data_IF_277694593602
#
_entry.id   IF_277694593602
#
_cell.length_a   1.000
_cell.length_b   1.000
_cell.length_c   1.000
_cell.angle_alpha   90.00
_cell.angle_beta   90.00
_cell.angle_gamma   90.00
#
_symmetry.space_group_name_H-M   'P 1'
#
loop_
_entity.id
_entity.type
_entity.pdbx_description
1 polymer ?
#
# COMPACT_ATOMS: atom_id res chain seq x y z
N UNK A 1 16.29 -22.83 6.58
CA UNK A 1 16.56 -22.03 7.65
C UNK A 1 15.20 -20.84 7.84
N UNK A 2 14.60 -20.68 9.12
CA UNK A 2 13.22 -19.65 9.25
C UNK A 2 14.03 -18.30 9.27
N UNK A 3 13.89 -17.49 8.36
CA UNK A 3 13.80 -16.17 8.36
C UNK A 3 12.85 -15.53 8.96
N UNK A 4 12.85 -15.08 10.44
CA UNK A 4 11.71 -14.09 10.78
C UNK A 4 11.96 -12.91 10.60
N UNK A 5 10.93 -12.67 9.36
CA UNK A 5 10.64 -11.66 8.67
C UNK A 5 9.86 -10.73 10.02
N UNK A 6 10.29 -9.62 10.30
CA UNK A 6 9.46 -9.20 11.27
C UNK A 6 8.93 -7.63 10.59
N UNK A 7 7.75 -7.97 11.29
CA UNK A 7 6.57 -6.74 11.13
C UNK A 7 6.98 -5.96 12.38
N UNK A 8 7.86 -4.69 11.98
CA UNK A 8 7.93 -3.56 12.79
C UNK A 8 6.65 -2.97 13.40
N UNK A 9 6.22 -3.27 14.56
CA UNK A 9 4.87 -3.06 15.09
C UNK A 9 6.08 -1.49 16.26
N UNK A 10 5.66 -0.45 15.70
CA UNK A 10 6.36 0.62 15.88
C UNK A 10 4.98 1.50 16.86
N UNK A 11 5.34 0.84 18.00
CA UNK A 11 4.42 1.51 19.17
C UNK A 11 4.61 2.76 19.20
N UNK A 12 4.73 3.54 18.82
CA UNK A 12 5.03 5.11 19.37
C UNK A 12 3.52 5.55 19.92
N UNK A 13 3.55 5.56 21.06
CA UNK A 13 3.04 6.48 22.13
C UNK A 13 3.00 7.54 21.93
N UNK A 14 3.11 8.23 20.88
CA UNK A 14 2.92 10.13 20.93
C UNK A 14 2.00 10.92 20.93
N UNK A 15 1.90 11.21 22.15
CA UNK A 15 1.11 12.54 23.26
C UNK A 15 0.92 13.57 22.07
N UNK A 16 -0.61 13.65 21.63
CA UNK A 16 -1.13 14.65 20.67
C UNK A 16 -0.64 15.17 19.55
N UNK A 17 -2.05 14.55 18.89
CA UNK A 17 -2.68 15.46 18.06
C UNK A 17 -4.07 14.16 17.69
N UNK A 18 -4.99 13.82 18.10
CA UNK A 18 -5.82 13.47 16.94
C UNK A 18 -6.02 13.72 15.84
N UNK A 19 -5.55 13.22 14.54
CA UNK A 19 -5.67 13.42 13.56
C UNK A 19 -7.47 13.39 13.41
N UNK A 20 -7.56 14.44 13.65
CA UNK A 20 -9.90 14.30 13.36
C UNK A 20 -9.69 13.82 11.94
N UNK A 21 -10.34 12.61 11.69
CA UNK A 21 -10.53 11.79 10.44
C UNK A 21 -12.05 13.19 10.22
N UNK A 22 -11.69 14.21 9.07
CA UNK A 22 -12.32 15.48 9.32
C UNK A 22 -13.74 15.21 8.77
N UNK A 23 -14.37 13.59 8.73
CA UNK A 23 -15.84 13.62 8.18
C UNK A 23 -16.35 12.13 9.01
N UNK A 24 -16.05 11.71 10.30
CA UNK A 24 -16.38 10.96 11.46
C UNK A 24 -16.26 11.66 12.45
N UNK A 25 -16.33 12.07 13.56
CA UNK A 25 -15.71 12.80 14.42
C UNK A 25 -15.78 11.60 15.58
N UNK A 26 -15.85 9.88 15.40
CA UNK A 26 -15.93 9.06 16.18
C UNK A 26 -15.10 8.02 16.08
N UNK A 27 -13.97 8.10 14.73
CA UNK A 27 -13.12 7.47 14.15
C UNK A 27 -11.99 7.98 14.79
N UNK A 28 -11.07 6.90 15.47
CA UNK A 28 -9.95 7.61 16.14
C UNK A 28 -8.48 6.84 15.20
N UNK A 29 -7.74 7.55 15.69
CA UNK A 29 -6.32 6.36 14.74
C UNK A 29 -5.51 5.92 15.81
N UNK A 30 -5.55 4.90 15.57
CA UNK A 30 -5.20 3.52 16.11
C UNK A 30 -3.78 3.50 15.88
N UNK A 31 -3.03 3.12 14.85
CA UNK A 31 -1.87 2.19 15.07
C UNK A 31 -1.20 2.93 12.90
N UNK A 32 0.16 2.50 13.06
CA UNK A 32 0.81 2.57 11.90
C UNK A 32 1.33 1.43 11.66
N UNK A 33 0.77 0.21 10.71
CA UNK A 33 1.72 -0.55 10.69
C UNK A 33 2.27 -0.46 9.38
N UNK A 34 3.92 -0.65 9.31
CA UNK A 34 4.92 -0.93 8.38
C UNK A 34 5.04 -2.05 7.90
N UNK A 35 5.29 -2.64 6.79
CA UNK A 35 5.42 -3.89 6.41
C UNK A 35 6.85 -3.59 5.25
N UNK A 36 7.43 -4.61 4.84
CA UNK A 36 8.28 -5.21 3.68
C UNK A 36 7.84 -5.84 2.21
N UNK A 37 8.28 -5.16 1.20
CA UNK A 37 7.49 -6.06 -0.39
C UNK A 37 7.61 -7.33 0.30
N UNK A 38 8.73 -7.82 0.27
CA UNK A 38 8.99 -9.26 0.76
C UNK A 38 7.90 -9.63 1.64
N UNK A 39 7.89 -9.68 2.91
CA UNK A 39 6.72 -10.41 4.05
C UNK A 39 5.66 -9.86 3.11
N UNK A 40 5.28 -9.07 2.25
CA UNK A 40 3.54 -8.90 1.85
C UNK A 40 4.02 -9.93 0.18
N UNK A 41 4.47 -10.27 -0.11
CA UNK A 41 4.76 -10.90 -1.07
C UNK A 41 4.77 -12.65 -0.80
N UNK A 42 5.28 -12.72 0.26
CA UNK A 42 5.04 -14.50 0.49
C UNK A 42 3.82 -14.45 1.41
N UNK A 43 3.31 -13.30 2.16
CA UNK A 43 2.32 -13.64 2.91
C UNK A 43 0.74 -14.11 1.54
N UNK A 44 1.27 -12.99 0.42
CA UNK A 44 -0.02 -13.04 -0.91
C UNK A 44 0.48 -14.80 -1.90
N UNK A 45 1.50 -14.94 -1.55
CA UNK A 45 2.09 -16.26 -2.18
C UNK A 45 1.14 -17.37 -1.79
N UNK A 46 1.41 -17.45 -0.08
CA UNK A 46 0.76 -18.46 0.72
C UNK A 46 -0.53 -18.72 0.86
N UNK A 47 -1.30 -17.49 1.52
CA UNK A 47 -2.57 -17.01 1.81
C UNK A 47 -3.64 -17.11 0.44
N UNK A 48 -3.04 -16.97 -0.64
CA UNK A 48 -4.01 -16.07 -1.61
C UNK A 48 -3.41 -15.91 -2.71
N UNK A 49 -3.10 -17.41 -3.09
CA UNK A 49 -1.95 -18.08 -4.75
C UNK A 49 -2.83 -17.47 -5.59
N UNK A 50 -4.37 -17.02 -5.71
CA UNK A 50 -4.60 -17.17 -7.02
C UNK A 50 -4.49 -15.69 -7.53
N UNK A 51 -4.47 -14.67 -6.76
CA UNK A 51 -4.43 -12.81 -7.03
C UNK A 51 -2.98 -12.62 -6.82
N UNK A 52 -2.14 -13.49 -6.57
CA UNK A 52 -0.33 -13.69 -6.44
C UNK A 52 0.11 -12.53 -7.51
N UNK A 53 -0.19 -13.43 -8.91
CA UNK A 53 0.33 -13.28 -10.64
C UNK A 53 -0.44 -11.97 -10.48
N UNK A 54 -1.88 -11.22 -10.54
CA UNK A 54 -1.61 -9.99 -10.71
C UNK A 54 -1.21 -9.05 -9.94
N UNK A 55 -0.66 -9.29 -8.80
CA UNK A 55 -0.19 -8.31 -8.10
C UNK A 55 1.24 -7.63 -8.36
N UNK A 56 2.39 -9.31 -8.23
CA UNK A 56 3.32 -9.64 -8.23
C UNK A 56 3.51 -9.67 -9.42
N UNK A 57 4.08 -9.55 -10.56
CA UNK A 57 4.48 -10.15 -12.02
C UNK A 57 5.91 -9.76 -11.93
N UNK A 58 6.65 -11.22 -12.85
CA UNK A 58 8.00 -11.05 -13.42
C UNK A 58 8.43 -9.67 -13.67
N UNK A 59 7.51 -9.66 -14.40
CA UNK A 59 7.75 -8.32 -15.23
C UNK A 59 7.68 -6.78 -14.69
N UNK A 60 7.26 -6.95 -13.35
CA UNK A 60 7.27 -5.45 -12.45
C UNK A 60 7.63 -5.80 -11.52
N UNK A 61 8.82 -4.32 -11.22
CA UNK A 61 9.29 -4.08 -9.59
C UNK A 61 9.00 -2.84 -8.91
N UNK A 62 8.87 -2.75 -7.72
CA UNK A 62 8.74 -1.16 -7.01
C UNK A 62 9.96 -0.45 -6.65
N UNK A 63 10.41 0.67 -7.26
CA UNK A 63 11.61 1.20 -6.32
C UNK A 63 10.65 2.47 -5.32
N UNK A 64 11.30 2.22 -4.20
CA UNK A 64 10.39 3.00 -3.41
C UNK A 64 11.57 4.06 -3.27
N UNK A 65 10.52 5.48 -2.96
CA UNK A 65 11.54 6.05 -2.55
C UNK A 65 12.70 6.75 -1.85
N UNK A 66 12.86 5.94 -0.76
CA UNK A 66 13.54 5.83 0.45
C UNK A 66 14.66 4.95 -0.16
N UNK A 67 14.75 4.22 -1.06
CA UNK A 67 15.82 3.35 -1.81
C UNK A 67 16.80 4.74 -2.40
N UNK A 68 16.21 5.13 -2.71
CA UNK A 68 16.71 6.25 -4.13
C UNK A 68 16.84 5.82 -5.53
N UNK A 69 16.65 6.32 -6.41
CA UNK A 69 17.06 5.53 -7.80
C UNK A 69 17.77 4.31 -8.17
N UNK A 70 16.66 3.37 -9.13
CA UNK A 70 17.26 1.95 -9.16
C UNK A 70 18.26 2.41 -10.05
N UNK A 71 19.29 1.58 -9.72
CA UNK A 71 20.29 1.10 -10.63
C UNK A 71 20.41 0.95 -11.77
N UNK A 72 20.94 1.13 -13.19
CA UNK A 72 20.90 0.60 -14.26
C UNK A 72 19.57 1.65 -15.24
N UNK A 73 18.78 2.04 -14.50
CA UNK A 73 17.67 2.90 -15.52
C UNK A 73 18.50 3.83 -16.57
N UNK A 74 19.25 4.32 -16.83
CA UNK A 74 20.38 4.70 -17.69
C UNK A 74 19.41 4.48 -19.02
N UNK A 75 19.35 2.69 -19.27
CA UNK A 75 18.82 2.34 -20.50
C UNK A 75 17.24 2.05 -20.57
N UNK A 76 16.43 2.89 -19.64
CA UNK A 76 14.97 2.50 -19.57
C UNK A 76 14.58 4.26 -20.35
N UNK A 77 13.49 3.71 -20.52
CA UNK A 77 12.64 5.07 -20.65
C UNK A 77 11.23 5.66 -19.43
N UNK A 78 11.41 6.94 -19.31
CA UNK A 78 10.85 7.11 -18.10
C UNK A 78 9.24 8.55 -18.39
N UNK A 79 8.38 7.45 -18.20
CA UNK A 79 6.79 7.63 -18.54
C UNK A 79 6.53 8.99 -16.64
N UNK A 80 7.23 10.06 -16.84
CA UNK A 80 6.51 10.99 -15.79
C UNK A 80 5.35 11.25 -15.60
N UNK A 81 4.10 10.46 -15.26
CA UNK A 81 3.11 10.83 -14.62
C UNK A 81 2.71 10.12 -13.43
N UNK A 82 2.14 11.37 -12.33
CA UNK A 82 2.30 11.02 -11.30
C UNK A 82 0.98 10.20 -10.87
N UNK A 83 1.20 9.07 -9.83
CA UNK A 83 0.23 8.39 -9.75
C UNK A 83 -0.27 7.78 -8.15
N UNK A 84 -1.34 9.02 -7.76
CA UNK A 84 -1.93 8.50 -6.20
C UNK A 84 -3.07 7.65 -6.44
N UNK A 85 -2.89 6.22 -5.55
CA UNK A 85 -3.10 5.12 -5.32
C UNK A 85 -3.88 4.76 -3.78
N UNK A 86 -5.27 4.80 -3.17
CA UNK A 86 -5.76 4.85 -2.20
C UNK A 86 -6.93 3.03 -1.81
N UNK A 87 -6.49 2.87 -0.89
CA UNK A 87 -7.13 1.23 -0.55
C UNK A 87 -7.92 1.79 0.54
N UNK A 88 -8.54 0.91 1.11
CA UNK A 88 -9.32 0.53 2.18
C UNK A 88 -10.27 -0.22 2.22
N UNK A 89 -10.75 -1.06 3.58
CA UNK A 89 -11.21 -1.56 4.12
C UNK A 89 -11.54 -1.98 5.53
N UNK A 90 -12.92 -2.25 6.11
CA UNK A 90 -12.97 -2.45 7.27
C UNK A 90 -13.24 -3.97 7.83
N UNK A 91 -12.63 -4.27 9.50
CA UNK A 91 -13.11 -5.19 10.33
C UNK A 91 -14.02 -4.74 11.11
N UNK A 92 -15.53 -5.59 11.40
CA UNK A 92 -15.99 -5.08 11.94
C UNK A 92 -15.98 -6.50 13.54
N UNK A 93 -15.40 -5.77 14.26
CA UNK A 93 -14.79 -7.33 15.85
C UNK A 93 -15.90 -6.67 17.31
N UNK A 94 -16.47 -7.93 17.35
CA UNK A 94 -17.27 -8.00 19.08
C UNK A 94 -16.18 -9.15 19.44
N UNK A 95 -15.76 -8.15 20.35
CA UNK A 95 -14.77 -8.91 21.68
C UNK A 95 -14.86 -10.02 22.68
N UNK A 96 -16.48 -10.74 22.15
CA UNK A 96 -17.04 -11.89 22.79
C UNK A 96 -17.36 -13.13 21.71
N UNK A 97 -16.25 -14.11 22.19
CA UNK A 97 -15.99 -15.62 21.22
C UNK A 97 -15.83 -15.54 19.68
N UNK A 98 -14.75 -14.84 19.52
CA UNK A 98 -14.54 -14.60 18.06
C UNK A 98 -13.47 -16.17 18.09
N UNK A 99 -12.40 -16.71 18.79
CA UNK A 99 -12.02 -17.56 18.79
C UNK A 99 -10.15 -17.28 18.13
N UNK A 100 -9.91 -16.20 17.26
CA UNK A 100 -9.23 -15.88 16.42
C UNK A 100 -8.63 -14.38 17.05
N UNK A 101 -7.58 -14.40 16.52
CA UNK A 101 -6.54 -12.96 16.80
C UNK A 101 -6.69 -11.79 16.50
N UNK A 102 -7.49 -10.65 17.06
CA UNK A 102 -7.65 -9.52 16.75
C UNK A 102 -6.36 -9.07 15.68
N UNK A 103 -5.31 -9.13 16.52
CA UNK A 103 -4.01 -8.19 15.81
C UNK A 103 -3.51 -9.33 14.64
N UNK A 104 -4.00 -10.58 14.55
CA UNK A 104 -3.54 -11.11 12.82
C UNK A 104 -4.92 -10.62 11.97
N UNK A 105 -6.19 -10.51 12.13
CA UNK A 105 -7.47 -10.13 11.58
C UNK A 105 -7.12 -8.48 11.10
N UNK A 106 -6.31 -7.62 11.95
CA UNK A 106 -5.90 -6.27 11.20
C UNK A 106 -4.64 -6.29 10.48
N UNK A 107 -3.80 -7.35 10.97
CA UNK A 107 -2.80 -7.76 10.08
C UNK A 107 -2.81 -8.16 8.62
N UNK A 108 -3.92 -9.14 8.72
CA UNK A 108 -4.47 -9.68 7.24
C UNK A 108 -4.95 -8.56 6.47
N UNK A 109 -5.97 -7.77 7.67
CA UNK A 109 -6.33 -6.83 6.62
C UNK A 109 -5.64 -5.32 6.08
N UNK A 110 -4.59 -5.47 6.58
CA UNK A 110 -3.66 -4.46 6.22
C UNK A 110 -2.43 -4.48 4.90
N UNK A 111 -2.45 -6.71 5.10
CA UNK A 111 -1.51 -6.53 4.16
C UNK A 111 -2.34 -6.85 2.87
N UNK A 112 -3.94 -7.38 2.82
CA UNK A 112 -4.51 -7.32 1.80
C UNK A 112 -5.07 -5.79 0.85
N UNK A 113 -4.82 -4.98 1.90
CA UNK A 113 -5.32 -3.39 1.39
C UNK A 113 -3.74 -2.91 0.78
N UNK A 114 -2.60 -3.17 1.45
CA UNK A 114 -1.34 -2.96 0.79
C UNK A 114 -1.21 -3.65 -0.61
N UNK A 115 -1.82 -4.95 -0.39
CA UNK A 115 -1.33 -5.92 -2.07
C UNK A 115 -2.83 -5.31 -2.84
N UNK A 116 -3.70 -4.77 -2.83
CA UNK A 116 -4.55 -4.04 -3.67
C UNK A 116 -3.92 -2.86 -4.01
N UNK A 117 -3.41 -1.89 -3.35
CA UNK A 117 -2.78 -0.42 -3.57
C UNK A 117 -1.79 -1.03 -5.13
N UNK A 118 -1.07 -2.16 -4.72
CA UNK A 118 -0.05 -2.24 -5.65
C UNK A 118 -0.35 -2.93 -6.65
N UNK A 119 -1.46 -3.75 -6.87
CA UNK A 119 -2.48 -4.02 -8.07
C UNK A 119 -2.70 -2.74 -8.60
N UNK A 120 -3.25 -2.05 -8.20
CA UNK A 120 -4.05 -1.14 -9.08
C UNK A 120 -2.71 -0.09 -9.65
N UNK A 121 -1.24 0.26 -8.77
CA UNK A 121 -0.51 0.61 -9.72
C UNK A 121 -0.30 -0.22 -11.01
N UNK A 122 0.28 -1.17 -10.96
CA UNK A 122 0.35 -2.16 -12.05
C UNK A 122 -1.19 -2.14 -12.87
N UNK A 123 -2.16 -2.23 -12.40
CA UNK A 123 -3.17 -2.23 -13.41
C UNK A 123 -3.15 -0.56 -13.99
N UNK A 124 -3.02 0.76 -13.47
CA UNK A 124 -2.47 1.67 -13.65
C UNK A 124 -1.46 2.09 -15.53
N UNK A 125 -0.60 0.74 -14.92
CA UNK A 125 0.52 0.79 -16.10
C UNK A 125 -0.07 0.35 -16.94
N UNK A 126 -0.79 -0.89 -17.11
CA UNK A 126 -1.55 -1.76 -17.78
C UNK A 126 -2.78 -0.68 -18.46
N UNK A 127 -3.35 0.01 -17.99
CA UNK A 127 -4.36 1.32 -18.68
C UNK A 127 -3.37 2.16 -19.59
N UNK A 128 -2.42 2.68 -18.86
CA UNK A 128 -1.91 3.39 -19.87
C UNK A 128 -0.99 2.86 -21.37
N UNK A 129 -0.73 1.79 -21.34
CA UNK A 129 0.18 1.39 -22.23
C UNK A 129 -1.14 0.88 -23.08
N UNK A 130 -2.25 0.38 -23.06
CA UNK A 130 -3.78 -0.35 -23.68
C UNK A 130 -4.45 1.50 -24.35
N UNK A 131 -3.91 2.43 -23.29
CA UNK A 131 -4.92 3.81 -23.94
C UNK A 131 -3.79 4.41 -24.61
N UNK A 132 -2.71 4.09 -25.14
CA UNK A 132 -1.09 4.24 -26.22
C UNK A 132 -0.74 5.87 -25.53
N UNK A 133 -1.18 5.76 -24.29
CA UNK A 133 -0.46 7.09 -23.58
C UNK A 133 1.25 6.65 -23.90
N UNK A 134 1.85 5.91 -23.71
CA UNK A 134 3.04 4.97 -24.14
C UNK A 134 3.08 4.18 -25.26
N UNK A 135 3.88 4.07 -26.49
CA UNK A 135 3.72 3.31 -27.29
C UNK A 135 5.43 2.60 -27.26
N UNK A 136 5.52 1.56 -26.72
CA UNK A 136 6.48 0.96 -26.27
C UNK A 136 7.02 -0.32 -27.63
N UNK A 137 8.00 -0.03 -28.21
CA UNK A 137 9.04 -0.75 -28.57
C UNK A 137 8.26 -2.79 -28.76
N UNK A 138 8.84 -3.32 -29.23
CA UNK A 138 8.71 -4.57 -29.08
C UNK A 138 10.01 -5.35 -28.07
N UNK A 139 9.44 -5.81 -26.65
CA UNK A 139 10.60 -5.94 -25.56
C UNK A 139 10.43 -4.59 -24.82
N UNK A 140 9.86 -3.71 -24.89
CA UNK A 140 10.63 -2.39 -23.77
C UNK A 140 9.04 -2.40 -22.62
N UNK A 141 8.69 -4.00 -22.51
CA UNK A 141 7.56 -4.12 -21.79
C UNK A 141 7.86 -5.36 -20.85
N UNK A 142 8.91 -5.71 -21.25
CA UNK A 142 9.82 -7.41 -20.55
C UNK A 142 10.35 -6.90 -19.14
N UNK A 143 10.43 -5.42 -19.10
CA UNK A 143 10.50 -5.34 -16.99
C UNK A 143 10.48 -3.63 -17.16
N UNK A 144 9.17 -3.19 -16.02
CA UNK A 144 8.61 -2.21 -15.80
C UNK A 144 9.20 -1.93 -14.42
N UNK A 145 9.49 -1.10 -14.31
CA UNK A 145 10.05 -0.64 -12.90
C UNK A 145 8.97 0.99 -12.31
N UNK A 146 8.13 0.41 -11.18
CA UNK A 146 7.66 1.62 -10.89
C UNK A 146 8.66 2.33 -10.11
N UNK A 147 8.50 3.95 -10.33
CA UNK A 147 9.54 4.91 -9.53
C UNK A 147 8.48 5.70 -8.64
N UNK A 148 9.57 5.82 -7.34
CA UNK A 148 9.72 6.61 -6.45
C UNK A 148 8.05 5.94 -5.77
N UNK A 149 7.98 5.14 -5.40
CA UNK A 149 6.99 4.79 -5.02
C UNK A 149 7.26 5.22 -3.02
N UNK A 150 6.23 6.06 -3.12
CA UNK A 150 5.45 6.42 -1.29
C UNK A 150 4.50 6.05 -0.49
N UNK A 151 4.56 5.65 0.88
CA UNK A 151 4.01 5.73 1.22
C UNK A 151 3.10 6.84 2.68
N UNK A 152 2.16 7.14 2.61
CA UNK A 152 1.16 8.21 3.45
C UNK A 152 -0.12 7.65 4.00
N UNK A 153 -0.50 9.37 4.42
CA UNK A 153 -2.16 9.37 5.15
C UNK A 153 -2.39 10.41 4.20
N UNK A 154 -4.19 10.25 4.81
CA UNK A 154 -4.79 10.83 4.19
C UNK A 154 -5.25 12.25 5.01
N UNK A 155 -4.93 13.54 4.62
CA UNK A 155 -5.28 14.89 5.21
C UNK A 155 -6.44 14.54 5.86
N UNK A 156 -7.32 13.76 5.43
CA UNK A 156 -8.47 14.13 6.10
C UNK A 156 -8.65 12.20 5.84
N UNK A 157 -9.10 11.05 6.41
CA UNK A 157 -8.80 10.12 6.42
C UNK A 157 -10.57 9.38 6.19
N UNK A 158 -11.31 9.61 5.23
CA UNK A 158 -13.03 9.42 4.84
C UNK A 158 -13.21 7.94 5.44
N UNK A 159 -14.63 7.68 5.55
CA UNK A 159 -15.21 6.13 5.36
C UNK A 159 -14.95 5.75 4.07
N UNK A 160 -15.49 6.22 3.17
CA UNK A 160 -15.40 5.79 1.72
C UNK A 160 -13.71 6.54 1.11
N UNK A 161 -12.64 5.48 0.94
CA UNK A 161 -11.37 5.92 0.53
C UNK A 161 -11.18 6.09 -1.01
N UNK A 162 -12.28 5.17 -1.78
CA UNK A 162 -12.57 5.19 -3.49
C UNK A 162 -13.12 6.68 -3.97
N UNK A 163 -13.72 7.38 -2.88
CA UNK A 163 -14.43 8.60 -2.88
C UNK A 163 -13.16 9.89 -2.83
N UNK A 164 -12.61 9.60 -2.28
CA UNK A 164 -11.11 9.96 -1.94
C UNK A 164 -10.20 10.70 -2.53
N UNK A 165 -10.43 11.23 -3.90
CA UNK A 165 -9.43 11.74 -4.91
C UNK A 165 -9.16 13.15 -4.63
N UNK A 166 -10.61 13.75 -4.30
CA UNK A 166 -10.06 15.50 -3.50
C UNK A 166 -8.68 15.93 -2.00
N UNK A 167 -8.48 14.68 -1.26
CA UNK A 167 -8.03 14.56 -0.48
C UNK A 167 -6.21 14.09 -0.81
N UNK A 168 -5.65 15.06 -0.33
CA UNK A 168 -4.16 15.21 -0.38
C UNK A 168 -3.41 14.12 0.22
N UNK A 169 -2.90 13.05 -0.40
CA UNK A 169 -1.36 12.28 0.69
C UNK A 169 -0.57 12.73 0.99
N UNK A 170 -0.17 12.91 1.97
CA UNK A 170 1.02 13.59 3.13
C UNK A 170 2.13 12.15 2.97
N UNK A 171 2.94 12.47 2.34
CA UNK A 171 3.71 11.26 2.73
C UNK A 171 4.53 10.99 4.12
N UNK A 172 4.51 10.14 4.54
CA UNK A 172 5.59 9.14 5.49
C UNK A 172 6.72 8.44 5.54
N UNK A 173 7.65 9.16 5.77
CA UNK A 173 8.77 8.52 6.09
C UNK A 173 8.80 6.94 6.56
N UNK A 174 9.29 6.25 5.99
CA UNK A 174 9.68 4.54 6.30
C UNK A 174 10.19 4.34 7.58
N UNK A 175 9.82 4.04 8.55
CA UNK A 175 10.25 3.50 9.88
C UNK A 175 10.93 1.95 9.19
N UNK A 176 12.34 1.89 10.02
CA UNK A 176 12.98 0.75 9.49
C UNK A 176 12.98 0.19 7.89
N UNK A 177 12.86 -1.40 8.19
CA UNK A 177 12.95 -1.64 6.76
C UNK A 177 11.96 -1.76 5.66
N UNK A 178 10.72 -1.15 6.77
CA UNK A 178 9.29 -1.05 6.17
C UNK A 178 9.21 -0.20 4.68
N UNK A 179 8.48 -0.40 4.07
CA UNK A 179 8.39 0.67 3.03
C UNK A 179 6.82 1.42 2.29
N UNK A 180 6.08 0.15 2.60
CA UNK A 180 4.38 -0.11 2.97
C UNK A 180 3.84 0.24 4.12
N UNK A 181 2.60 1.54 4.42
CA UNK A 181 2.39 1.94 5.68
C UNK A 181 0.62 1.57 4.99
N UNK A 182 -0.11 0.78 6.12
CA UNK A 182 -1.24 0.46 7.19
C UNK A 182 -1.53 1.60 7.73
N UNK A 183 -2.49 2.77 7.93
CA UNK A 183 -3.39 3.20 8.90
C UNK A 183 -4.74 2.36 9.36
N UNK A 184 -3.93 2.47 10.58
CA UNK A 184 -5.19 1.51 11.50
C UNK A 184 -6.18 2.32 12.06
N UNK A 185 -7.53 2.98 11.92
CA UNK A 185 -8.06 3.41 12.34
C UNK A 185 -9.38 2.76 13.29
N UNK A 186 -10.04 3.01 13.98
CA UNK A 186 -11.56 2.69 15.02
C UNK A 186 -12.38 3.75 15.38
N UNK A 187 -13.54 3.42 14.90
CA UNK A 187 -15.02 3.84 15.27
C UNK A 187 -15.78 2.64 16.48
N UNK A 188 -15.83 3.36 17.28
CA UNK A 188 -16.53 2.36 18.30
C UNK A 188 -18.02 3.03 18.36
N UNK A 189 -18.83 1.17 18.22
CA UNK A 189 -20.33 1.24 18.31
C UNK A 189 -21.01 0.94 19.72
N UNK A 190 -22.24 1.12 20.26
CA UNK A 190 -22.67 0.76 21.32
C UNK A 190 -21.82 -0.90 21.46
N UNK A 191 -22.06 -1.92 21.24
CA UNK A 191 -21.49 -3.33 21.18
C UNK A 191 -20.90 -3.64 20.14
N UNK A 192 -19.89 -3.25 19.23
CA UNK A 192 -18.69 -3.81 18.57
C UNK A 192 -17.98 -2.30 18.51
N UNK A 193 -16.55 -2.45 17.64
CA UNK A 193 -15.66 -1.99 17.32
C UNK A 193 -15.17 -2.07 15.95
N UNK A 194 -15.72 -1.25 15.08
CA UNK A 194 -14.99 -1.86 13.83
C UNK A 194 -13.65 -0.89 13.77
N UNK A 195 -13.21 -1.24 13.12
CA UNK A 195 -11.36 -0.94 12.83
C UNK A 195 -11.61 -0.70 11.20
N UNK A 196 -10.73 0.27 10.67
CA UNK A 196 -10.38 0.51 9.07
C UNK A 196 -9.25 0.52 8.87
N UNK A 197 -9.00 0.05 7.96
CA UNK A 197 -7.51 0.11 7.20
C UNK A 197 -7.76 1.48 6.13
N UNK A 198 -6.05 1.79 5.99
CA UNK A 198 -6.19 2.88 5.18
C UNK A 198 -4.63 2.74 4.51
N UNK A 199 -4.55 2.41 3.02
CA UNK A 199 -3.58 2.75 2.55
C UNK A 199 -3.55 3.55 1.71
N UNK A 200 -2.42 4.66 1.27
CA UNK A 200 -1.94 5.19 0.63
C UNK A 200 -1.19 5.43 -0.14
N UNK A 201 -0.99 5.24 -1.23
CA UNK A 201 0.39 5.25 -2.26
C UNK A 201 0.78 6.37 -3.18
N UNK A 202 1.73 6.74 -3.44
CA UNK A 202 2.22 7.90 -4.24
C UNK A 202 3.08 6.96 -5.45
N UNK A 203 3.10 7.01 -6.89
CA UNK A 203 3.89 7.04 -7.51
C UNK A 203 4.46 8.03 -8.23
N UNK A 204 5.57 8.70 -9.03
CA UNK A 204 6.00 9.45 -9.55
C UNK A 204 5.99 9.18 -11.11
N UNK A 205 5.98 8.01 -11.50
CA UNK A 205 5.75 7.38 -12.98
C UNK A 205 6.22 6.06 -13.12
N UNK A 206 7.28 5.57 -13.97
CA UNK A 206 7.23 4.28 -14.14
C UNK A 206 8.15 4.18 -15.27
N UNK A 207 9.70 3.70 -15.04
CA UNK A 207 10.28 3.11 -15.94
C UNK A 207 10.13 2.03 -16.89
N UNK A 208 10.19 1.90 -18.03
CA UNK A 208 9.78 1.15 -19.18
C UNK A 208 11.21 0.31 -19.99
N UNK A 209 11.26 -0.81 -20.16
CA UNK A 209 12.68 -0.85 -21.42
C UNK A 209 13.03 -2.83 -21.44
N UNK A 210 13.45 -2.67 -22.29
CA UNK A 210 13.80 -4.46 -22.41
C UNK A 210 14.43 -5.35 -21.39
N UNK A 211 14.55 -4.48 -20.09
CA UNK A 211 15.72 -5.15 -18.97
C UNK A 211 16.66 -6.03 -19.38
N UNK A 212 17.79 -5.09 -19.55
CA UNK A 212 19.33 -6.26 -20.03
C UNK A 212 19.85 -6.46 -18.33
#
# INVERSE_FOLDING_TARGET
MAFRAFAVVGLCSAIFQPALAGDDKNRVFVAKRWYTESYVREYIEKNHPSIFRDIFSKQMSYNFAADGPPPGIETYNYYAKPKSIREGDFLKWKAAGSGRSLEAELDKLCVLEVSGALAKLKGWIRNTVRMREVKPQKGDLDHVIVAAVRSGQLSRAPLNLDQSNKNSISPIPPEGPGRLLCNLYATRKSNEVIYHASVALTAEGFYYGSGR
#
